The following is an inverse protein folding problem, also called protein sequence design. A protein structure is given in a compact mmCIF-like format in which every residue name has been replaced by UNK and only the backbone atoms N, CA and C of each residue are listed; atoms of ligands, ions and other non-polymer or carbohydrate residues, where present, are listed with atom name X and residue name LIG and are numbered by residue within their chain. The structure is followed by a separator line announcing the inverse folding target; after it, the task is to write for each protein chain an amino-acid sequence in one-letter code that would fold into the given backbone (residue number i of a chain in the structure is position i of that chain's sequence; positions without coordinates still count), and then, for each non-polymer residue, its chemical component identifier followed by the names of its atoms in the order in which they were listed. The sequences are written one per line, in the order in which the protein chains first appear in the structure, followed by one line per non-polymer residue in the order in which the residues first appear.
data_IF_926880793300
#
_entry.id   IF_926880793300
#
_cell.length_a   1.000
_cell.length_b   1.000
_cell.length_c   1.000
_cell.angle_alpha   90.00
_cell.angle_beta   90.00
_cell.angle_gamma   90.00
#
_symmetry.space_group_name_H-M   'P 1'
#
loop_
_entity.id
_entity.type
_entity.pdbx_description
1 polymer ?
#
# COMPACT_ATOMS: atom_id res chain seq x y z
N UNK A 1 6.46 13.62 12.38
CA UNK A 1 4.88 12.80 12.47
C UNK A 1 4.63 12.20 11.08
N UNK A 2 5.21 10.92 11.23
CA UNK A 2 4.75 9.75 9.68
C UNK A 2 3.57 9.75 9.17
N UNK A 3 3.31 9.92 8.38
CA UNK A 3 2.42 9.10 7.42
C UNK A 3 1.96 7.60 7.11
N UNK A 4 0.99 7.60 6.37
CA UNK A 4 0.98 5.64 6.54
C UNK A 4 0.32 5.64 5.22
N UNK A 5 0.89 4.70 4.51
CA UNK A 5 -0.47 4.26 3.57
C UNK A 5 -1.20 2.62 4.01
N UNK A 6 -2.54 2.65 3.98
CA UNK A 6 -2.87 1.30 4.35
C UNK A 6 -4.03 1.22 2.85
N UNK A 7 -3.92 -0.39 2.67
CA UNK A 7 -4.02 -0.84 1.78
C UNK A 7 -4.94 -2.21 1.86
N UNK A 8 -6.21 -2.26 1.73
CA UNK A 8 -6.74 -3.36 2.12
C UNK A 8 -7.19 -4.13 0.81
N UNK A 9 -7.08 -5.20 0.34
CA UNK A 9 -6.94 -5.81 -1.46
C UNK A 9 -7.84 -7.11 -1.62
N UNK A 10 -7.96 -7.35 -2.42
CA UNK A 10 -8.62 -8.44 -2.88
C UNK A 10 -7.73 -9.27 -4.45
N UNK A 11 -6.83 -9.97 -4.18
CA UNK A 11 -5.94 -9.85 -5.60
C UNK A 11 -6.80 -10.74 -6.55
N UNK A 12 -6.88 -10.64 -7.48
CA UNK A 12 -8.10 -11.17 -8.73
C UNK A 12 -6.52 -11.95 -9.32
N UNK A 13 -5.83 -11.85 -9.96
CA UNK A 13 -5.02 -12.16 -11.15
C UNK A 13 -3.32 -12.23 -9.98
N UNK A 14 -3.21 -13.33 -8.60
CA UNK A 14 -2.03 -13.38 -8.34
C UNK A 14 -0.65 -13.27 -9.08
N UNK A 15 -0.81 -14.12 -10.43
CA UNK A 15 0.36 -14.14 -11.12
C UNK A 15 0.57 -12.31 -11.97
N UNK A 16 -0.20 -12.17 -12.44
CA UNK A 16 0.03 -10.77 -12.62
C UNK A 16 0.45 -10.08 -11.93
N UNK A 17 -0.48 -9.95 -10.69
CA UNK A 17 -0.23 -9.01 -9.39
C UNK A 17 1.21 -8.85 -9.07
N UNK A 18 2.19 -10.11 -8.89
CA UNK A 18 3.58 -9.86 -9.17
C UNK A 18 4.42 -9.38 -9.67
N UNK A 19 4.53 -8.70 -10.75
CA UNK A 19 4.50 -7.73 -11.06
C UNK A 19 5.21 -6.62 -10.79
N UNK A 20 3.46 -6.03 -9.98
CA UNK A 20 3.77 -5.05 -9.19
C UNK A 20 4.54 -5.12 -7.75
N UNK A 21 4.27 -5.99 -7.14
CA UNK A 21 4.99 -6.64 -5.88
C UNK A 21 6.46 -6.48 -6.64
N UNK A 22 6.98 -6.64 -7.34
CA UNK A 22 8.38 -6.96 -7.66
C UNK A 22 8.94 -5.35 -7.88
N UNK A 23 7.99 -4.46 -8.66
CA UNK A 23 8.46 -3.48 -8.96
C UNK A 23 7.99 -1.96 -8.03
N UNK A 24 6.78 -1.81 -7.13
CA UNK A 24 6.43 -1.31 -6.31
C UNK A 24 7.66 -0.47 -5.24
N UNK A 25 8.13 -2.00 -4.85
CA UNK A 25 9.23 -1.65 -3.71
C UNK A 25 9.94 -0.72 -4.12
N UNK A 26 10.87 -0.66 -5.09
CA UNK A 26 12.00 0.47 -5.23
C UNK A 26 11.18 2.08 -5.37
N UNK A 27 9.96 1.70 -5.51
CA UNK A 27 9.29 3.41 -5.53
C UNK A 27 9.09 4.00 -4.48
N UNK A 28 8.56 3.03 -3.13
CA UNK A 28 8.47 3.01 -2.19
C UNK A 28 9.71 3.03 -1.24
N UNK A 29 10.81 3.08 -1.46
CA UNK A 29 12.09 3.06 -0.83
C UNK A 29 12.35 4.66 -1.37
N UNK A 30 12.48 4.73 -2.73
CA UNK A 30 12.83 6.36 -3.08
C UNK A 30 12.60 7.70 -2.04
N UNK A 31 11.37 7.16 -1.64
CA UNK A 31 10.45 8.29 -1.16
C UNK A 31 10.48 7.94 0.64
N UNK A 32 11.65 7.15 0.83
CA UNK A 32 11.84 6.94 2.00
C UNK A 32 10.83 6.02 3.37
N UNK A 33 10.33 5.45 2.49
CA UNK A 33 9.02 4.40 2.47
C UNK A 33 9.40 2.93 3.50
N UNK A 34 9.03 2.38 4.44
CA UNK A 34 9.00 1.00 4.71
C UNK A 34 7.66 0.53 5.02
N UNK A 35 7.59 -1.02 4.57
CA UNK A 35 6.35 -2.01 4.82
C UNK A 35 6.75 -2.01 6.57
N UNK A 36 5.64 -2.18 7.27
CA UNK A 36 5.42 -2.55 8.75
C UNK A 36 4.40 -3.63 8.62
N UNK A 37 3.46 -3.67 7.75
CA UNK A 37 2.49 -4.94 7.39
C UNK A 37 3.04 -5.23 5.93
N UNK A 38 2.91 -6.45 5.47
CA UNK A 38 2.99 -6.92 4.04
C UNK A 38 2.07 -8.23 3.69
N UNK A 39 1.05 -8.03 3.73
CA UNK A 39 0.01 -9.61 3.86
C UNK A 39 0.30 -10.43 5.09
N UNK A 40 0.28 -9.70 6.13
CA UNK A 40 0.46 -10.34 7.48
C UNK A 40 -1.00 -11.13 7.67
N UNK A 41 -0.68 -12.39 8.65
CA UNK A 41 -1.32 -12.86 9.24
C UNK A 41 -2.65 -12.15 10.07
N UNK A 42 -3.61 -12.33 10.18
CA UNK A 42 -4.72 -11.54 11.14
C UNK A 42 -5.52 -12.42 11.38
N UNK A 43 -6.43 -11.61 12.47
CA UNK A 43 -7.54 -12.57 12.76
C UNK A 43 -8.94 -11.65 13.27
N UNK A 44 -10.37 -11.32 12.60
CA UNK A 44 -10.88 -10.45 12.88
C UNK A 44 -11.63 -10.82 14.17
N UNK A 45 -11.63 -9.70 14.82
CA UNK A 45 -12.29 -9.44 15.93
C UNK A 45 -13.62 -9.17 15.98
N UNK A 46 -13.72 -8.24 15.20
CA UNK A 46 -15.21 -7.58 15.20
C UNK A 46 -15.63 -7.40 13.63
N UNK A 47 -17.02 -7.35 13.17
CA UNK A 47 -17.56 -7.27 12.17
C UNK A 47 -16.77 -8.45 10.65
N UNK A 48 -16.84 -7.06 10.00
CA UNK A 48 -16.10 -8.12 8.50
C UNK A 48 -15.35 -7.59 8.02
N UNK A 49 -14.36 -8.40 7.50
CA UNK A 49 -12.72 -8.03 6.48
C UNK A 49 -12.80 -8.62 5.00
N UNK A 50 -13.12 -7.58 4.24
CA UNK A 50 -14.32 -7.90 2.89
C UNK A 50 -12.84 -8.53 2.39
N UNK A 51 -11.17 -7.54 2.40
CA UNK A 51 -10.40 -7.78 1.48
C UNK A 51 -8.85 -8.67 2.75
N UNK A 52 -8.78 -9.00 2.08
CA UNK A 52 -7.85 -10.28 3.01
C UNK A 52 -6.40 -9.99 3.09
N UNK A 53 -6.23 -9.05 1.92
CA UNK A 53 -4.91 -8.79 1.71
C UNK A 53 -4.33 -7.39 2.38
N UNK A 54 -3.66 -7.35 3.67
CA UNK A 54 -3.44 -5.54 4.25
C UNK A 54 -2.22 -5.47 3.98
N UNK A 55 -1.77 -4.16 3.83
CA UNK A 55 -0.64 -3.68 3.75
C UNK A 55 -0.32 -2.51 4.44
N UNK A 56 0.52 -2.41 5.38
CA UNK A 56 0.65 -1.00 6.06
C UNK A 56 2.09 -0.26 5.40
N UNK A 57 2.35 1.14 4.99
CA UNK A 57 3.62 1.21 4.78
C UNK A 57 3.63 3.08 5.73
N UNK A 58 5.07 3.10 6.19
CA UNK A 58 4.95 4.19 6.71
C UNK A 58 6.40 4.78 6.00
N UNK A 59 5.59 6.16 5.78
CA UNK A 59 6.63 7.06 5.33
C UNK A 59 6.96 7.83 6.21
N UNK A 60 7.89 9.05 6.21
CA UNK A 60 8.60 10.18 6.90
C UNK A 60 7.42 11.34 7.29
N UNK A 61 6.64 11.86 6.54
CA UNK A 61 5.50 12.68 7.07
C UNK A 61 4.44 11.89 5.64
N UNK A 62 3.18 12.57 5.93
CA UNK A 62 1.76 12.58 4.99
C UNK A 62 2.76 13.48 3.93
N UNK A 63 3.08 14.18 3.61
CA UNK A 63 3.49 14.69 2.12
C UNK A 63 3.93 13.77 1.72
N UNK A 64 5.34 12.96 1.89
CA UNK A 64 5.84 12.53 1.19
C UNK A 64 4.88 11.03 0.82
N UNK A 65 4.26 10.60 1.81
CA UNK A 65 3.19 9.66 1.35
C UNK A 65 2.45 10.24 0.00
N UNK A 66 1.99 11.09 0.00
CA UNK A 66 1.30 11.85 -1.30
C UNK A 66 2.03 11.87 -2.44
N UNK A 67 3.41 12.07 -2.17
CA UNK A 67 4.42 12.49 -3.72
C UNK A 67 4.97 11.21 -3.69
N UNK A 68 4.78 10.00 -2.97
CA UNK A 68 5.02 8.29 -3.63
C UNK A 68 4.07 8.42 -4.68
N UNK A 69 2.68 8.30 -4.05
CA UNK A 69 1.43 7.76 -4.71
C UNK A 69 1.14 8.79 -6.11
N UNK A 70 1.41 9.90 -6.46
CA UNK A 70 1.49 11.21 -7.43
C UNK A 70 2.77 11.07 -7.95
N UNK A 71 3.62 10.42 -7.44
CA UNK A 71 5.10 10.42 -8.69
C UNK A 71 5.47 9.49 -9.98
N UNK A 72 6.28 10.22 -10.52
CA UNK A 72 6.58 9.30 -11.66
C UNK A 72 6.85 8.18 -11.80
N UNK A 73 7.67 7.66 -10.57
CA UNK A 73 8.29 6.81 -10.87
C UNK A 73 6.78 5.49 -10.23
N UNK A 74 5.94 6.14 -9.43
CA UNK A 74 4.83 5.08 -9.18
C UNK A 74 4.04 5.13 -10.38
N UNK A 75 3.79 6.11 -11.13
CA UNK A 75 2.73 5.93 -12.58
C UNK A 75 2.66 5.16 -13.42
N UNK A 76 3.83 4.42 -13.85
CA UNK A 76 3.87 3.00 -14.41
C UNK A 76 3.55 1.98 -13.46
N UNK A 77 3.70 1.77 -12.68
CA UNK A 77 3.18 0.73 -11.62
C UNK A 77 2.04 0.25 -10.99
N UNK A 78 1.61 1.61 -10.76
CA UNK A 78 0.22 1.63 -10.13
C UNK A 78 -0.84 0.98 -11.03
N UNK A 79 -1.12 0.78 -12.56
CA UNK A 79 -1.97 0.16 -13.28
C UNK A 79 -2.13 -0.90 -13.17
N UNK A 80 -0.91 -1.89 -12.98
CA UNK A 80 -0.76 -2.82 -12.54
C UNK A 80 -1.45 -3.57 -11.49
N UNK A 81 -1.54 -2.61 -10.33
CA UNK A 81 -2.40 -3.24 -9.40
C UNK A 81 -3.88 -2.82 -9.61
N UNK A 82 -4.33 -1.77 -9.81
CA UNK A 82 -5.74 -1.53 -10.37
C UNK A 82 -6.22 -2.38 -11.19
N UNK A 83 -5.54 -3.22 -12.13
CA UNK A 83 -6.25 -3.87 -13.42
C UNK A 83 -6.00 -5.34 -12.82
N UNK A 84 -5.53 -6.18 -11.49
CA UNK A 84 -5.44 -6.74 -10.67
C UNK A 84 -5.74 -6.78 -9.67
N UNK A 85 -6.21 -6.07 -8.73
CA UNK A 85 -6.84 -6.40 -7.61
C UNK A 85 -8.21 -5.45 -6.96
N UNK A 86 -8.78 -5.76 -6.53
CA UNK A 86 -10.01 -4.81 -5.99
C UNK A 86 -10.24 -4.30 -4.30
N UNK A 87 -10.52 -3.48 -3.95
CA UNK A 87 -10.36 -3.19 -2.53
C UNK A 87 -10.25 -1.51 -2.57
N UNK A 88 -9.35 -1.05 -1.22
CA UNK A 88 -9.17 0.34 -0.87
C UNK A 88 -7.81 0.26 -0.61
N UNK A 89 -7.38 1.93 -0.49
CA UNK A 89 -5.79 2.74 -0.12
C UNK A 89 -6.32 3.54 0.53
N UNK A 90 -5.98 4.37 1.57
CA UNK A 90 -5.83 5.13 2.27
C UNK A 90 -4.22 6.17 2.33
N UNK A 91 -4.05 7.14 2.71
CA UNK A 91 -3.29 7.53 3.00
C UNK A 91 -3.23 8.40 4.22
N UNK A 92 -2.75 8.38 5.00
CA UNK A 92 -3.10 8.50 6.87
C UNK A 92 -2.43 9.10 7.38
N UNK A 93 -2.03 10.32 7.99
CA UNK A 93 -1.33 10.83 8.97
C UNK A 93 -0.97 10.00 10.28
N UNK A 94 0.04 10.03 10.79
CA UNK A 94 -0.05 9.46 11.82
C UNK A 94 -0.42 9.99 13.37
N UNK A 95 0.37 9.84 14.17
CA UNK A 95 -0.18 10.80 15.71
C UNK A 95 0.20 11.44 15.76
N UNK A 96 -0.19 12.72 16.35
CA UNK A 96 0.38 14.38 16.38
C UNK A 96 0.55 14.86 17.44
N UNK A 97 0.39 13.84 18.77
CA UNK A 97 1.03 14.24 20.09
C UNK A 97 2.58 14.32 20.33
#
# INVERSE_FOLDING_TARGET
MSGFVIANLNIKNPDAYKEYVDKVVATIKKFGGEYLVRAGEYKVMEGEWKNPRTVVIKFPNYDKALEWYNSEEYKPVKPIRLANSDGNMIIIKGVTW
#
